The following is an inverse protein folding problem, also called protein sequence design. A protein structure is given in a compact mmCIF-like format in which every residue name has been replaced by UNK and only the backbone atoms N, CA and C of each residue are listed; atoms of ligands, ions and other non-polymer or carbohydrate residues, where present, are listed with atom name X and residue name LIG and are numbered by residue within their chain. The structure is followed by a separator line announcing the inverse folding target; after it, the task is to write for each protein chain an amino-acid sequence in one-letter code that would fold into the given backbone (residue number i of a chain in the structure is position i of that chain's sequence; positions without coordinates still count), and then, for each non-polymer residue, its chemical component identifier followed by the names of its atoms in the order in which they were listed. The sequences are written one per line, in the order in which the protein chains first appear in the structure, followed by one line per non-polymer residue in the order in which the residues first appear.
data_IF_882798425255
#
_entry.id   IF_882798425255
#
_cell.length_a   1.000
_cell.length_b   1.000
_cell.length_c   1.000
_cell.angle_alpha   90.00
_cell.angle_beta   90.00
_cell.angle_gamma   90.00
#
_symmetry.space_group_name_H-M   'P 1'
#
loop_
_entity.id
_entity.type
_entity.pdbx_description
1 polymer ?
#
# COMPACT_ATOMS: atom_id res chain seq x y z
N UNK A 1 9.23 29.18 15.97
CA UNK A 1 10.30 29.20 14.89
C UNK A 1 9.85 28.80 13.47
N UNK A 2 9.42 28.86 12.37
CA UNK A 2 9.29 28.16 10.95
C UNK A 2 10.72 27.61 10.96
N UNK A 3 9.88 26.04 10.37
CA UNK A 3 10.71 25.42 10.35
C UNK A 3 11.94 25.55 8.99
N UNK A 4 12.98 25.36 8.72
CA UNK A 4 13.72 25.56 7.54
C UNK A 4 14.00 24.02 6.69
N UNK A 5 13.81 24.23 5.43
CA UNK A 5 14.73 23.10 4.69
C UNK A 5 16.07 22.69 4.74
N UNK A 6 16.99 23.99 5.15
CA UNK A 6 18.65 23.90 5.25
C UNK A 6 18.31 23.02 6.75
N UNK A 7 17.53 23.00 7.60
CA UNK A 7 17.68 22.21 8.93
C UNK A 7 17.47 20.58 8.38
N UNK A 8 17.16 20.46 7.42
CA UNK A 8 17.06 18.62 7.37
C UNK A 8 18.39 18.19 7.06
N UNK A 9 18.36 17.49 7.38
CA UNK A 9 19.23 15.77 7.55
C UNK A 9 19.39 15.56 6.02
N UNK A 10 20.35 15.26 5.58
CA UNK A 10 21.04 14.64 3.99
C UNK A 10 19.80 13.79 3.43
N UNK A 11 19.93 12.87 4.08
CA UNK A 11 18.89 12.03 3.74
C UNK A 11 17.30 12.86 3.58
N UNK A 12 16.99 13.65 4.16
CA UNK A 12 15.93 14.51 3.85
C UNK A 12 16.35 15.05 2.59
N UNK A 13 16.81 15.72 2.39
CA UNK A 13 17.38 16.63 1.37
C UNK A 13 17.33 15.99 0.23
N UNK A 14 17.90 14.96 0.08
CA UNK A 14 18.23 13.90 -1.18
C UNK A 14 16.73 13.35 -2.02
N UNK A 15 16.23 12.70 -0.63
CA UNK A 15 14.40 12.73 -0.84
C UNK A 15 13.77 13.46 -1.35
N UNK A 16 13.67 14.93 -1.03
CA UNK A 16 12.72 16.08 -1.46
C UNK A 16 13.43 16.19 -2.80
N UNK A 17 14.87 16.34 -3.05
CA UNK A 17 15.08 16.74 -4.33
C UNK A 17 15.08 15.33 -5.44
N UNK A 18 14.47 14.29 -5.09
CA UNK A 18 14.30 13.21 -6.27
C UNK A 18 12.64 13.46 -6.75
N UNK A 19 12.08 14.01 -5.22
CA UNK A 19 10.70 14.49 -5.29
C UNK A 19 10.45 15.32 -6.20
N UNK A 20 11.07 16.51 -6.46
CA UNK A 20 11.01 17.36 -7.17
C UNK A 20 11.11 17.43 -8.56
N UNK A 21 11.94 16.47 -8.79
CA UNK A 21 12.62 16.24 -9.85
C UNK A 21 11.46 15.36 -10.86
N UNK A 22 10.98 14.23 -10.19
CA UNK A 22 10.01 13.47 -10.19
C UNK A 22 8.69 14.27 -10.72
N UNK A 23 8.53 15.22 -9.67
CA UNK A 23 7.04 15.92 -10.48
C UNK A 23 7.15 16.45 -11.16
N UNK A 24 8.68 17.59 -11.79
CA UNK A 24 9.09 18.32 -12.84
C UNK A 24 8.70 17.16 -14.11
N UNK A 25 9.81 15.53 -14.20
CA UNK A 25 9.10 15.12 -15.56
C UNK A 25 7.76 14.66 -15.71
N UNK A 26 7.05 14.60 -14.64
CA UNK A 26 5.52 14.12 -14.60
C UNK A 26 4.70 15.49 -15.16
N UNK A 27 5.14 16.59 -14.70
CA UNK A 27 4.32 17.98 -15.29
C UNK A 27 4.93 18.14 -17.03
N UNK A 28 6.25 18.21 -17.34
CA UNK A 28 6.93 18.04 -18.52
C UNK A 28 5.58 16.93 -19.48
N UNK A 29 5.79 15.81 -18.64
CA UNK A 29 4.71 14.66 -19.52
C UNK A 29 3.57 15.63 -19.75
N UNK A 30 2.66 15.77 -18.89
CA UNK A 30 1.38 16.02 -19.17
C UNK A 30 1.42 17.16 -19.77
N UNK A 31 2.30 18.21 -19.67
CA UNK A 31 2.14 19.38 -21.10
C UNK A 31 2.65 18.55 -22.33
N UNK A 32 3.66 17.90 -22.48
CA UNK A 32 3.74 17.41 -23.63
C UNK A 32 2.24 16.13 -24.18
N UNK A 33 1.70 15.85 -23.11
CA UNK A 33 0.33 15.77 -23.28
C UNK A 33 -1.09 16.30 -24.06
N UNK A 34 -1.09 17.81 -23.27
CA UNK A 34 -2.17 19.02 -23.61
C UNK A 34 -1.18 19.35 -25.19
N UNK A 35 -0.25 19.49 -25.15
CA UNK A 35 0.12 20.14 -26.39
C UNK A 35 -0.53 19.35 -27.53
N UNK A 36 0.21 17.46 -27.29
CA UNK A 36 -0.58 16.62 -28.14
C UNK A 36 -1.64 16.62 -28.83
N UNK A 37 -2.61 17.25 -27.52
CA UNK A 37 -4.12 16.88 -27.95
C UNK A 37 -4.72 17.38 -28.65
N UNK A 38 -4.07 19.17 -28.62
CA UNK A 38 -4.46 20.37 -28.97
C UNK A 38 -4.07 20.21 -30.24
N UNK A 39 -3.18 19.72 -30.81
CA UNK A 39 -2.34 19.76 -31.93
C UNK A 39 -3.09 18.57 -33.25
N UNK A 40 -2.81 17.13 -32.47
CA UNK A 40 -3.69 16.10 -32.91
C UNK A 40 -4.68 16.77 -33.58
N UNK A 41 -5.91 17.08 -33.82
CA UNK A 41 -7.39 17.38 -34.85
C UNK A 41 -6.68 18.40 -35.75
N UNK A 42 -5.72 18.98 -35.55
CA UNK A 42 -5.10 19.56 -36.75
C UNK A 42 -4.52 19.18 -37.57
N UNK A 43 -3.82 18.62 -36.97
CA UNK A 43 -2.69 17.06 -37.87
C UNK A 43 -3.59 16.96 -39.31
N UNK A 44 -5.25 15.90 -38.50
CA UNK A 44 -5.70 14.88 -39.07
C UNK A 44 -6.64 15.41 -40.22
N UNK A 45 -6.97 16.99 -39.84
CA UNK A 45 -7.96 17.82 -40.85
C UNK A 45 -6.92 18.23 -42.46
N UNK A 46 -5.40 18.50 -41.26
CA UNK A 46 -4.62 18.49 -43.14
C UNK A 46 -4.35 17.32 -43.75
N UNK A 47 -3.86 15.97 -43.14
CA UNK A 47 -3.86 15.06 -43.47
C UNK A 47 -5.52 14.51 -44.72
N UNK A 48 -6.06 15.00 -43.88
CA UNK A 48 -7.63 14.54 -44.62
C UNK A 48 -7.45 15.51 -46.18
N UNK A 49 -7.43 16.77 -45.59
CA UNK A 49 -7.19 17.58 -46.77
C UNK A 49 -6.07 17.99 -47.87
N UNK A 50 -5.23 16.67 -47.51
CA UNK A 50 -3.99 16.57 -48.93
C UNK A 50 -4.75 16.29 -50.26
N UNK A 51 -4.46 16.64 -51.08
CA UNK A 51 -4.42 16.50 -52.57
C UNK A 51 -3.86 15.55 -53.16
N UNK A 52 -4.27 14.19 -53.71
CA UNK A 52 -3.45 13.14 -53.62
C UNK A 52 -2.75 13.44 -55.31
N UNK A 53 -3.40 14.17 -55.92
CA UNK A 53 -2.72 14.56 -57.32
C UNK A 53 -1.59 15.53 -57.22
N UNK A 54 -1.39 16.10 -56.41
CA UNK A 54 -0.36 17.24 -56.07
C UNK A 54 1.07 16.55 -56.26
N UNK A 55 1.90 17.43 -56.80
CA UNK A 55 3.36 17.26 -56.72
C UNK A 55 3.55 16.79 -54.96
N UNK A 56 4.76 15.85 -54.95
CA UNK A 56 5.39 16.18 -53.56
C UNK A 56 3.72 15.06 -52.48
N UNK A 57 2.81 14.77 -52.57
CA UNK A 57 1.82 13.84 -51.80
C UNK A 57 1.91 12.75 -50.80
N UNK A 58 3.25 11.68 -51.62
CA UNK A 58 3.48 10.89 -51.43
C UNK A 58 4.39 11.00 -49.55
N UNK A 59 5.31 12.21 -50.00
CA UNK A 59 6.53 12.68 -49.16
C UNK A 59 5.75 13.54 -48.00
N UNK A 60 4.92 14.43 -48.04
CA UNK A 60 3.90 15.20 -47.06
C UNK A 60 3.08 14.01 -46.71
N UNK A 61 2.04 13.20 -46.83
CA UNK A 61 1.44 12.35 -46.27
C UNK A 61 2.20 11.25 -45.21
N UNK A 62 3.39 11.05 -45.79
CA UNK A 62 4.36 10.39 -44.54
C UNK A 62 4.64 10.97 -44.07
N UNK A 63 4.88 12.74 -44.20
CA UNK A 63 5.36 13.71 -42.73
C UNK A 63 4.01 13.78 -42.25
N UNK A 64 3.05 13.69 -42.16
CA UNK A 64 1.78 13.76 -41.28
C UNK A 64 1.49 12.40 -40.95
N UNK A 65 1.79 11.47 -41.54
CA UNK A 65 1.49 9.97 -40.91
C UNK A 65 2.58 9.82 -39.62
N UNK A 66 3.67 10.14 -40.32
CA UNK A 66 4.84 10.39 -38.75
C UNK A 66 4.56 11.52 -37.59
N UNK A 67 4.16 12.88 -37.73
CA UNK A 67 3.58 13.48 -36.50
C UNK A 67 2.66 12.65 -36.15
N UNK A 68 1.62 12.93 -36.59
CA UNK A 68 0.22 11.92 -35.92
C UNK A 68 0.54 11.03 -35.36
N UNK A 69 1.50 10.09 -35.72
CA UNK A 69 1.80 8.78 -34.64
C UNK A 69 2.26 8.75 -33.64
N UNK A 70 3.76 10.23 -33.86
CA UNK A 70 4.32 10.44 -32.55
C UNK A 70 3.47 11.46 -31.51
N UNK A 71 2.34 12.35 -32.17
CA UNK A 71 1.37 12.57 -31.16
C UNK A 71 0.07 11.89 -30.11
N UNK A 72 0.08 10.75 -30.87
CA UNK A 72 -0.91 9.41 -30.83
C UNK A 72 -0.02 8.87 -29.81
N UNK A 73 1.65 8.76 -29.72
CA UNK A 73 2.30 8.18 -28.73
C UNK A 73 2.24 8.93 -27.25
N UNK A 74 2.36 9.86 -27.69
CA UNK A 74 2.13 10.79 -26.24
C UNK A 74 1.54 11.02 -25.82
N UNK A 75 -0.09 10.62 -26.27
CA UNK A 75 -1.45 10.44 -25.61
C UNK A 75 -1.24 9.45 -24.76
N UNK A 76 -0.40 8.37 -25.56
CA UNK A 76 -0.98 6.83 -24.96
C UNK A 76 0.52 6.69 -23.64
N UNK A 77 1.51 7.66 -23.33
CA UNK A 77 2.24 7.26 -22.45
C UNK A 77 1.30 7.76 -20.99
N UNK A 78 2.04 6.83 -20.44
CA UNK A 78 1.57 6.82 -18.68
C UNK A 78 2.33 7.93 -17.94
N UNK A 79 1.78 9.70 -17.65
CA UNK A 79 2.37 10.09 -16.77
C UNK A 79 2.04 10.23 -15.88
N UNK A 80 3.13 10.06 -14.70
CA UNK A 80 2.83 10.06 -13.63
C UNK A 80 1.76 10.89 -12.72
N UNK A 81 0.87 10.85 -11.53
CA UNK A 81 0.02 11.47 -11.31
C UNK A 81 -0.17 11.07 -9.85
N UNK A 82 -0.22 12.39 -8.68
CA UNK A 82 -0.19 12.08 -7.29
C UNK A 82 1.23 11.89 -6.97
N UNK A 83 0.96 11.11 -5.44
CA UNK A 83 2.08 11.07 -4.49
C UNK A 83 3.01 10.05 -5.35
N UNK A 84 4.28 10.57 -5.29
CA UNK A 84 5.30 9.16 -5.82
C UNK A 84 6.41 9.18 -4.76
N UNK A 85 6.44 7.29 -4.43
CA UNK A 85 6.58 6.72 -3.62
C UNK A 85 8.32 6.89 -3.43
N UNK A 86 9.06 6.72 -2.50
CA UNK A 86 10.14 6.52 -2.74
C UNK A 86 10.67 5.29 -3.62
N UNK A 87 9.95 4.66 -2.81
CA UNK A 87 10.50 3.02 -3.79
C UNK A 87 9.02 2.32 -3.68
N UNK A 88 8.95 2.28 -5.10
CA UNK A 88 7.24 2.14 -5.22
C UNK A 88 7.14 0.22 -4.76
N UNK A 89 5.97 0.15 -4.54
CA UNK A 89 5.54 -1.70 -4.04
C UNK A 89 4.96 -2.03 -5.63
N UNK A 90 4.84 -1.71 -6.49
CA UNK A 90 4.35 -2.46 -8.01
C UNK A 90 5.58 -3.05 -8.79
N UNK A 91 6.74 -2.23 -8.29
CA UNK A 91 7.82 -2.67 -9.01
C UNK A 91 8.86 -3.98 -8.07
N UNK A 92 7.97 -3.92 -7.28
CA UNK A 92 8.67 -4.98 -6.31
C UNK A 92 8.35 -6.47 -6.86
N UNK A 93 9.53 -7.74 -6.34
CA UNK A 93 9.04 -9.14 -6.43
C UNK A 93 7.72 -9.36 -5.59
N UNK A 94 6.88 -9.93 -6.27
CA UNK A 94 5.88 -10.14 -5.56
C UNK A 94 5.81 -11.73 -5.25
N UNK A 95 5.44 -12.09 -4.07
CA UNK A 95 5.58 -13.36 -3.64
C UNK A 95 3.46 -14.04 -3.48
N UNK A 96 3.76 -15.15 -2.63
CA UNK A 96 1.99 -15.62 -2.85
C UNK A 96 1.83 -15.31 -1.30
N UNK A 97 0.64 -15.64 -0.99
CA UNK A 97 0.10 -15.84 0.27
C UNK A 97 0.28 -17.49 0.40
N UNK A 98 0.51 -18.13 1.34
CA UNK A 98 0.48 -19.22 1.82
C UNK A 98 -0.46 -19.12 2.90
N UNK A 99 -1.90 -20.29 2.24
CA UNK A 99 -2.69 -20.26 2.93
C UNK A 99 -2.69 -21.05 3.89
N UNK A 100 -1.45 -22.25 4.09
CA UNK A 100 -1.34 -22.98 5.70
C UNK A 100 -0.89 -21.76 6.63
N UNK A 101 -0.71 -20.61 6.67
CA UNK A 101 -0.60 -19.55 7.71
C UNK A 101 -1.56 -19.66 7.81
N UNK A 102 -3.02 -19.41 7.19
CA UNK A 102 -4.56 -19.36 7.57
C UNK A 102 -4.49 -20.52 8.95
N UNK A 103 -4.62 -21.10 8.31
CA UNK A 103 -4.44 -23.14 9.13
C UNK A 103 -4.04 -23.04 10.52
N UNK A 104 -2.66 -22.19 10.07
CA UNK A 104 -2.24 -22.51 11.77
C UNK A 104 -2.37 -21.43 12.57
N UNK A 105 -3.05 -19.92 12.19
CA UNK A 105 -3.85 -18.92 12.84
C UNK A 105 -4.91 -19.47 13.54
N UNK A 106 -5.72 -20.09 12.37
CA UNK A 106 -7.08 -20.55 12.76
C UNK A 106 -6.95 -21.57 14.10
N UNK A 107 -6.25 -22.81 14.30
CA UNK A 107 -5.75 -23.75 14.82
C UNK A 107 -5.33 -22.85 16.41
N UNK A 108 -4.35 -22.19 16.20
CA UNK A 108 -3.52 -20.99 17.62
C UNK A 108 -4.60 -20.71 18.13
N UNK A 109 -6.02 -19.64 17.46
CA UNK A 109 -6.78 -18.74 18.32
C UNK A 109 -8.12 -19.52 18.13
N UNK A 110 -8.35 -20.55 17.42
CA UNK A 110 -9.70 -21.43 17.55
C UNK A 110 -10.97 -20.31 16.24
N UNK A 111 -10.12 -19.76 15.19
CA UNK A 111 -10.67 -18.82 14.03
C UNK A 111 -11.11 -19.72 12.90
N UNK A 112 -11.48 -19.38 12.34
CA UNK A 112 -12.23 -19.94 10.61
C UNK A 112 -11.71 -18.63 9.75
N UNK A 113 -10.70 -18.01 9.93
CA UNK A 113 -10.29 -16.70 8.90
C UNK A 113 -10.18 -17.38 7.50
N UNK A 114 -10.87 -16.81 6.12
CA UNK A 114 -10.20 -17.32 5.32
C UNK A 114 -8.83 -15.74 4.56
N UNK A 115 -7.84 -16.70 4.06
CA UNK A 115 -6.48 -15.70 4.12
C UNK A 115 -6.82 -15.38 2.35
N UNK A 116 -7.29 -16.29 1.16
CA UNK A 116 -7.85 -15.61 0.06
C UNK A 116 -8.26 -14.57 -0.38
N UNK A 117 -9.53 -14.27 -0.17
CA UNK A 117 -9.90 -12.87 -0.41
C UNK A 117 -9.12 -11.45 0.41
N UNK A 118 -8.44 -11.79 1.86
CA UNK A 118 -7.04 -10.83 1.83
C UNK A 118 -6.21 -10.91 1.08
N UNK A 119 -5.84 -11.97 0.35
CA UNK A 119 -4.51 -12.01 -0.69
C UNK A 119 -5.01 -11.06 -2.20
N UNK A 120 -6.47 -10.87 -2.33
CA UNK A 120 -6.96 -10.22 -3.41
C UNK A 120 -6.81 -8.90 -2.97
N UNK A 121 -6.98 -8.31 -1.76
CA UNK A 121 -6.84 -6.76 -1.26
C UNK A 121 -5.15 -6.67 -1.02
N UNK A 122 -4.62 -7.40 -0.21
CA UNK A 122 -3.08 -7.68 -0.07
C UNK A 122 -2.76 -7.91 -0.66
N UNK A 123 -1.13 -7.01 -1.39
CA UNK A 123 0.08 -7.41 -1.54
C UNK A 123 0.66 -8.38 -0.84
N UNK A 124 1.58 -9.61 -1.49
CA UNK A 124 3.12 -10.19 -0.91
C UNK A 124 4.27 -9.43 -1.71
N UNK A 125 4.90 -8.84 -0.69
CA UNK A 125 6.18 -8.62 -1.65
C UNK A 125 7.54 -9.01 -1.01
N UNK A 126 7.95 -9.47 -1.90
CA UNK A 126 9.64 -10.32 -1.25
C UNK A 126 10.74 -9.37 -1.62
N UNK A 127 10.48 -8.24 -1.58
CA UNK A 127 11.40 -7.00 -1.92
C UNK A 127 11.16 -5.78 -1.20
N UNK A 128 11.54 -5.57 -0.29
CA UNK A 128 11.43 -4.30 0.26
C UNK A 128 10.92 -3.13 -0.93
N UNK A 129 9.17 -1.94 -0.30
CA UNK A 129 9.00 -0.91 -0.61
C UNK A 129 9.31 -0.15 0.67
N UNK A 130 9.11 1.43 0.02
CA UNK A 130 8.74 2.37 1.32
C UNK A 130 7.64 3.49 1.06
N UNK A 131 6.14 2.77 1.60
CA UNK A 131 5.24 3.28 1.72
C UNK A 131 5.05 4.80 1.89
N UNK A 132 6.05 6.04 1.52
CA UNK A 132 6.33 7.21 2.16
C UNK A 132 6.22 7.67 1.01
N UNK A 133 5.26 8.80 1.46
CA UNK A 133 4.88 10.08 -0.23
C UNK A 133 5.41 11.37 0.83
N UNK A 134 6.71 11.85 0.06
CA UNK A 134 7.21 13.57 0.48
C UNK A 134 6.31 14.36 -0.07
N UNK A 135 5.77 14.99 0.70
CA UNK A 135 4.81 16.35 -0.25
C UNK A 135 4.93 17.60 0.03
N UNK A 136 4.85 18.25 -0.90
CA UNK A 136 4.80 19.87 -0.79
C UNK A 136 3.26 20.10 -0.78
N UNK A 137 3.60 20.98 0.23
CA UNK A 137 1.95 21.89 1.22
C UNK A 137 1.39 22.46 -0.05
N UNK A 138 0.23 22.91 -0.01
CA UNK A 138 -0.43 23.82 -1.47
C UNK A 138 0.26 25.28 -1.79
N UNK A 139 1.51 25.85 -0.61
CA UNK A 139 2.37 26.64 -1.32
C UNK A 139 3.34 26.36 -1.77
N UNK A 140 3.95 25.24 -1.87
CA UNK A 140 4.69 24.89 -3.18
C UNK A 140 5.96 24.15 -1.94
N UNK A 141 5.91 24.57 -0.48
CA UNK A 141 6.91 24.22 0.16
C UNK A 141 7.14 22.82 1.08
N UNK A 142 8.01 22.33 1.55
CA UNK A 142 7.54 20.76 2.01
C UNK A 142 6.96 20.83 3.05
N UNK A 143 6.33 19.45 3.14
CA UNK A 143 5.92 19.26 4.90
C UNK A 143 6.71 18.79 5.78
N UNK A 144 7.29 19.36 6.66
CA UNK A 144 8.30 19.25 8.06
C UNK A 144 7.58 19.66 9.17
N UNK A 145 7.87 18.33 10.17
CA UNK A 145 7.99 18.41 11.21
C UNK A 145 9.19 18.35 12.37
N UNK A 146 9.07 18.50 13.36
CA UNK A 146 10.21 17.84 14.73
C UNK A 146 9.59 16.63 15.13
N UNK A 147 11.13 16.28 14.92
CA UNK A 147 11.15 14.74 15.66
C UNK A 147 12.76 14.51 16.60
N UNK A 148 12.31 14.30 18.22
CA UNK A 148 13.85 13.80 18.97
C UNK A 148 14.68 15.42 18.97
N UNK A 149 13.74 16.60 18.79
CA UNK A 149 14.58 17.77 18.27
C UNK A 149 14.64 18.08 17.09
N UNK A 150 14.74 16.84 16.16
CA UNK A 150 15.60 17.32 14.61
C UNK A 150 14.29 17.42 13.53
N UNK A 151 14.54 18.39 12.80
CA UNK A 151 13.78 19.24 11.84
C UNK A 151 13.54 18.15 10.86
N UNK A 152 12.22 17.27 10.34
CA UNK A 152 12.54 16.25 9.47
C UNK A 152 11.07 16.22 8.24
N UNK A 153 11.38 15.86 7.62
CA UNK A 153 10.63 15.58 6.76
C UNK A 153 8.99 14.89 6.35
N UNK A 154 8.35 15.47 6.38
CA UNK A 154 7.16 15.02 6.82
C UNK A 154 6.05 14.07 5.56
N UNK A 155 6.02 13.13 5.04
CA UNK A 155 5.24 12.19 4.31
C UNK A 155 3.33 12.52 4.63
N UNK A 156 2.74 12.39 3.57
CA UNK A 156 1.39 11.99 3.89
C UNK A 156 1.08 10.51 3.07
N UNK A 157 -0.26 10.06 3.97
CA UNK A 157 -0.95 8.93 3.30
C UNK A 157 -1.75 9.43 2.00
N UNK A 158 -2.21 7.56 1.69
CA UNK A 158 -3.19 9.04 -0.46
C UNK A 158 -4.66 9.55 0.95
N UNK A 159 -4.89 9.34 1.94
CA UNK A 159 -5.82 10.07 2.52
C UNK A 159 -5.49 11.41 2.89
N UNK A 160 -4.46 11.85 3.39
CA UNK A 160 -4.00 13.03 3.19
C UNK A 160 -3.48 13.23 4.62
N UNK A 161 -2.99 12.33 5.68
CA UNK A 161 -2.70 12.24 7.12
C UNK A 161 -1.39 12.10 6.95
N UNK A 162 -0.82 12.41 7.89
CA UNK A 162 0.67 12.71 8.56
C UNK A 162 1.39 10.85 8.63
N UNK A 163 2.32 10.52 7.62
CA UNK A 163 2.82 9.55 7.48
C UNK A 163 4.39 9.37 7.79
N UNK A 164 5.19 8.37 8.65
CA UNK A 164 5.96 8.22 8.99
C UNK A 164 6.51 6.64 8.52
N UNK A 165 6.39 6.23 7.13
CA UNK A 165 6.41 4.90 6.82
C UNK A 165 7.81 4.35 6.84
N UNK A 166 7.86 3.50 7.58
CA UNK A 166 9.92 2.42 7.37
C UNK A 166 9.92 1.81 6.18
N UNK A 167 10.95 0.99 5.97
CA UNK A 167 10.82 -0.20 5.02
C UNK A 167 10.51 -0.99 5.27
N UNK A 168 9.07 -1.39 4.36
CA UNK A 168 8.32 -2.27 3.97
C UNK A 168 8.03 -3.80 3.18
N UNK A 169 8.22 -4.80 3.95
CA UNK A 169 8.23 -6.09 3.37
C UNK A 169 7.21 -7.23 3.32
N UNK A 170 7.10 -8.31 2.81
CA UNK A 170 6.03 -9.27 2.93
C UNK A 170 4.75 -8.93 2.65
N UNK A 171 3.77 -9.28 4.04
CA UNK A 171 1.97 -8.55 3.53
C UNK A 171 2.42 -7.05 4.39
N UNK A 172 3.24 -6.13 3.49
CA UNK A 172 2.91 -4.98 4.29
C UNK A 172 3.28 -4.49 5.80
N UNK A 173 4.57 -5.00 6.06
CA UNK A 173 5.01 -5.23 7.54
C UNK A 173 5.75 -4.49 7.49
N UNK A 174 5.76 -2.76 8.43
CA UNK A 174 7.09 -2.19 8.36
C UNK A 174 7.75 -1.84 9.48
N UNK A 175 9.31 -1.95 9.32
CA UNK A 175 10.12 -2.20 10.23
C UNK A 175 10.05 -0.33 11.02
N UNK A 176 9.93 0.63 10.29
CA UNK A 176 10.14 1.94 10.72
C UNK A 176 9.33 2.33 12.36
N UNK A 177 8.37 1.75 12.51
CA UNK A 177 7.94 2.18 14.01
C UNK A 177 8.38 0.99 15.37
N UNK A 178 8.93 -0.21 14.84
CA UNK A 178 9.37 -1.05 15.55
C UNK A 178 10.91 -1.47 16.39
N UNK A 179 10.79 -2.24 17.48
CA UNK A 179 12.25 -2.20 18.11
C UNK A 179 12.26 -3.59 17.28
N UNK A 180 13.82 -3.73 17.19
CA UNK A 180 14.41 -4.75 16.62
C UNK A 180 14.47 -5.85 17.58
N UNK A 181 14.76 -5.90 18.94
CA UNK A 181 14.73 -6.84 20.09
C UNK A 181 13.60 -7.34 20.30
N UNK A 182 12.42 -6.38 20.58
CA UNK A 182 10.93 -7.23 20.67
C UNK A 182 10.89 -7.69 19.31
N UNK A 183 10.98 -7.05 18.50
CA UNK A 183 10.56 -7.81 17.11
C UNK A 183 11.19 -9.55 16.91
N UNK A 184 12.50 -9.69 16.84
CA UNK A 184 13.16 -10.54 16.88
C UNK A 184 13.14 -11.76 17.76
N UNK A 185 12.78 -11.11 19.21
CA UNK A 185 12.11 -12.45 19.89
C UNK A 185 10.67 -13.25 19.85
N UNK A 186 9.92 -12.07 19.28
CA UNK A 186 8.36 -12.58 19.26
C UNK A 186 8.64 -13.57 17.64
N UNK A 187 9.41 -12.90 16.79
CA UNK A 187 9.05 -13.64 15.68
C UNK A 187 9.90 -15.29 16.30
N UNK A 188 10.87 -15.67 17.01
CA UNK A 188 11.39 -16.05 17.18
C UNK A 188 10.67 -17.62 17.69
N UNK A 189 9.63 -16.98 18.79
CA UNK A 189 8.70 -17.83 19.68
C UNK A 189 7.74 -18.05 18.38
N UNK A 190 7.50 -17.18 17.83
CA UNK A 190 6.69 -17.81 16.18
C UNK A 190 7.23 -19.04 15.34
N UNK A 191 8.63 -18.96 15.29
CA UNK A 191 9.60 -19.95 14.57
C UNK A 191 9.72 -21.22 15.23
N UNK A 192 9.89 -21.13 16.12
CA UNK A 192 9.95 -22.48 17.17
C UNK A 192 8.56 -23.04 17.41
N UNK A 193 7.66 -22.34 17.78
CA UNK A 193 5.98 -23.10 18.07
C UNK A 193 5.67 -23.69 16.26
N UNK A 194 6.26 -23.08 15.10
CA UNK A 194 5.22 -23.25 14.01
C UNK A 194 6.68 -24.34 13.06
N UNK A 195 8.05 -24.40 13.33
CA UNK A 195 9.28 -24.52 12.31
C UNK A 195 9.27 -24.62 11.05
N UNK A 196 8.41 -23.27 10.42
CA UNK A 196 8.65 -22.29 9.43
C UNK A 196 10.03 -22.48 8.32
N UNK A 197 10.74 -22.01 9.24
CA UNK A 197 12.14 -22.19 8.89
C UNK A 197 13.44 -22.70 9.39
N UNK A 198 14.63 -23.07 9.00
CA UNK A 198 15.33 -24.01 10.20
C UNK A 198 15.99 -22.69 10.47
N UNK A 199 16.46 -23.04 11.72
CA UNK A 199 17.58 -21.68 12.79
C UNK A 199 18.53 -21.05 12.47
N UNK A 200 19.22 -21.95 11.42
CA UNK A 200 20.30 -20.97 10.71
C UNK A 200 19.75 -19.91 9.73
N UNK A 201 18.54 -20.26 9.29
CA UNK A 201 18.01 -19.42 8.42
C UNK A 201 16.98 -18.34 8.94
N UNK A 202 16.83 -18.77 10.26
CA UNK A 202 16.37 -17.82 10.99
C UNK A 202 17.15 -16.51 11.56
N UNK A 203 18.46 -16.89 11.95
CA UNK A 203 19.61 -16.33 12.32
C UNK A 203 19.99 -15.57 11.00
N UNK A 204 19.94 -15.81 9.93
CA UNK A 204 19.99 -14.84 8.18
C UNK A 204 19.31 -13.79 8.24
N UNK A 205 17.85 -13.97 8.90
CA UNK A 205 16.85 -13.15 8.27
C UNK A 205 16.84 -12.26 9.19
N UNK A 206 16.82 -12.72 10.48
CA UNK A 206 17.16 -11.91 11.52
C UNK A 206 18.25 -10.91 10.99
N UNK A 207 19.30 -10.56 11.44
CA UNK A 207 20.50 -10.06 10.63
C UNK A 207 19.93 -9.07 9.91
N UNK A 208 19.79 -9.65 8.43
CA UNK A 208 19.29 -9.47 6.91
C UNK A 208 18.50 -8.20 7.61
N UNK A 209 17.32 -8.43 8.16
CA UNK A 209 16.08 -7.18 8.87
C UNK A 209 16.70 -5.95 9.59
N UNK A 210 17.45 -6.72 10.53
CA UNK A 210 18.29 -5.71 11.02
C UNK A 210 18.15 -4.30 11.06
N UNK A 211 19.27 -3.64 9.79
CA UNK A 211 19.61 -2.44 9.54
C UNK A 211 18.31 -1.82 9.24
N UNK A 212 16.98 -2.00 9.16
CA UNK A 212 15.78 -1.40 8.75
C UNK A 212 14.49 -1.01 9.77
N UNK A 213 15.00 -1.04 10.77
CA UNK A 213 14.33 -0.85 12.33
C UNK A 213 14.56 0.92 12.81
N UNK A 214 13.47 1.39 13.12
CA UNK A 214 13.76 2.49 13.49
C UNK A 214 13.86 3.63 12.57
N UNK A 215 13.58 3.28 11.22
CA UNK A 215 14.39 4.14 10.10
C UNK A 215 12.93 4.10 9.54
N UNK A 216 12.70 5.28 9.36
CA UNK A 216 11.41 6.09 8.40
C UNK A 216 11.87 7.13 7.87
N UNK A 217 10.85 7.59 6.80
CA UNK A 217 10.42 8.37 6.20
C UNK A 217 11.95 8.57 4.76
N UNK A 218 12.75 9.77 4.68
CA UNK A 218 13.79 9.75 3.64
C UNK A 218 15.26 8.91 3.68
N UNK A 219 15.21 8.36 5.67
CA UNK A 219 16.07 7.84 5.71
C UNK A 219 15.99 6.61 5.82
N UNK A 220 14.51 5.69 5.84
CA UNK A 220 14.29 4.73 5.16
C UNK A 220 14.63 4.11 3.69
N UNK A 221 14.22 5.18 2.85
CA UNK A 221 14.21 5.29 1.95
C UNK A 221 15.96 5.45 1.09
N UNK A 222 16.82 6.23 1.58
CA UNK A 222 18.56 5.83 1.23
C UNK A 222 18.61 4.66 1.68
N UNK A 223 18.28 4.26 2.89
CA UNK A 223 19.08 3.03 3.39
C UNK A 223 18.45 1.39 2.30
N UNK A 224 17.16 1.89 2.04
CA UNK A 224 16.47 0.57 1.35
C UNK A 224 16.94 0.99 0.02
N UNK A 225 17.45 2.34 -1.15
CA UNK A 225 18.16 2.27 -2.20
C UNK A 225 19.58 1.69 -2.22
N UNK A 226 20.25 2.03 -1.29
CA UNK A 226 21.51 1.38 -1.01
C UNK A 226 22.20 0.16 -0.65
N UNK A 227 20.96 -0.87 0.36
CA UNK A 227 20.74 -2.09 0.75
C UNK A 227 19.72 -2.14 0.58
N UNK A 228 19.25 -2.96 -0.86
CA UNK A 228 18.00 -3.76 -1.08
C UNK A 228 17.80 -4.55 -0.24
N UNK A 229 16.65 -4.99 0.24
CA UNK A 229 16.04 -5.94 1.22
C UNK A 229 15.12 -7.00 0.50
N UNK A 230 15.95 -8.62 -0.02
CA UNK A 230 15.15 -9.29 -0.78
C UNK A 230 14.78 -10.46 0.47
N UNK A 231 13.99 -11.13 0.24
CA UNK A 231 13.31 -12.20 1.10
C UNK A 231 12.56 -13.31 0.18
N UNK A 232 13.11 -14.45 0.68
CA UNK A 232 12.24 -15.68 0.33
C UNK A 232 10.81 -16.19 1.26
N UNK A 233 10.08 -16.76 -0.04
CA UNK A 233 8.80 -17.03 0.43
C UNK A 233 8.74 -17.25 1.68
N UNK A 234 9.61 -18.31 2.25
CA UNK A 234 9.49 -19.02 3.30
C UNK A 234 9.88 -18.03 4.92
N UNK A 235 10.54 -16.91 4.53
CA UNK A 235 10.83 -16.18 5.41
C UNK A 235 9.81 -14.64 5.22
N UNK A 236 8.88 -14.50 4.07
CA UNK A 236 7.74 -13.99 4.05
C UNK A 236 6.58 -14.47 4.67
N UNK A 237 6.62 -15.99 4.97
CA UNK A 237 5.56 -16.68 5.86
C UNK A 237 5.72 -16.55 7.07
N UNK A 238 6.90 -17.08 7.67
CA UNK A 238 6.85 -16.48 8.86
C UNK A 238 6.63 -14.94 9.50
N UNK A 239 6.96 -13.90 8.62
CA UNK A 239 6.66 -12.70 8.91
C UNK A 239 5.65 -12.20 8.95
N UNK A 240 4.77 -13.03 7.64
CA UNK A 240 3.26 -12.99 8.00
C UNK A 240 2.53 -13.95 8.60
N UNK A 241 3.09 -14.93 9.06
CA UNK A 241 2.41 -15.52 10.38
C UNK A 241 1.99 -14.71 11.89
N UNK A 242 3.76 -14.17 12.31
CA UNK A 242 3.92 -13.31 13.18
C UNK A 242 2.42 -12.17 12.98
N UNK A 243 2.19 -11.18 11.82
CA UNK A 243 1.51 -10.29 12.19
C UNK A 243 0.18 -10.80 11.82
N UNK A 244 -0.40 -11.95 11.22
CA UNK A 244 -1.61 -12.27 10.86
C UNK A 244 -2.22 -13.08 12.41
N UNK A 245 -1.46 -13.40 13.51
CA UNK A 245 -1.99 -13.68 14.68
C UNK A 245 -2.39 -12.78 14.79
N UNK A 246 -0.90 -11.41 15.18
CA UNK A 246 -1.12 -10.66 16.08
C UNK A 246 -2.26 -9.78 15.46
N UNK A 247 -2.61 -9.27 14.19
CA UNK A 247 -3.65 -8.76 13.65
C UNK A 247 -5.15 -9.18 14.27
N UNK A 248 -4.63 -10.95 14.04
CA UNK A 248 -6.36 -11.69 14.45
C UNK A 248 -6.96 -11.26 15.64
N UNK A 249 -5.46 -11.85 16.84
CA UNK A 249 -5.64 -11.24 18.65
C UNK A 249 -6.45 -10.01 18.71
N UNK A 250 -5.84 -9.04 17.74
CA UNK A 250 -6.65 -7.60 17.99
C UNK A 250 -8.13 -7.52 17.47
N UNK A 251 -7.97 -8.19 16.29
CA UNK A 251 -9.49 -8.59 16.34
C UNK A 251 -10.34 -9.10 16.89
N UNK A 252 -10.01 -10.13 17.33
CA UNK A 252 -10.61 -10.74 18.42
C UNK A 252 -11.10 -9.36 20.02
N UNK A 253 -10.83 -8.86 19.50
CA UNK A 253 -10.30 -7.92 21.51
C UNK A 253 -10.84 -6.94 21.37
N UNK A 254 -10.60 -6.72 20.07
CA UNK A 254 -11.52 -4.81 19.43
C UNK A 254 -12.81 -5.55 19.28
N UNK A 255 -13.37 -6.99 18.52
CA UNK A 255 -14.96 -7.29 18.44
C UNK A 255 -15.00 -7.14 19.53
N UNK A 256 -14.84 -7.72 20.29
CA UNK A 256 -15.43 -8.25 21.90
C UNK A 256 -15.54 -7.62 23.12
N UNK A 257 -14.68 -6.19 22.61
CA UNK A 257 -14.99 -4.98 23.57
C UNK A 257 -15.82 -4.28 24.15
N UNK A 258 -16.56 -4.08 24.75
CA UNK A 258 -17.80 -3.21 25.36
C UNK A 258 -19.33 -3.65 24.07
N UNK A 259 -19.09 -5.17 23.72
CA UNK A 259 -20.37 -5.91 23.94
C UNK A 259 -21.47 -5.74 24.31
N UNK A 260 -22.77 -5.96 24.03
CA UNK A 260 -23.75 -5.89 24.86
C UNK A 260 -23.81 -7.44 25.33
N UNK A 261 -24.58 -7.70 26.66
CA UNK A 261 -24.75 -8.82 26.78
C UNK A 261 -25.52 -9.52 26.30
N UNK A 262 -25.13 -10.97 26.04
CA UNK A 262 -25.29 -12.07 24.99
C UNK A 262 -24.99 -12.05 23.55
N UNK A 263 -24.29 -11.14 23.11
CA UNK A 263 -23.86 -10.78 21.64
C UNK A 263 -22.47 -11.98 21.11
N UNK A 264 -22.74 -12.61 19.78
CA UNK A 264 -21.75 -13.33 19.61
C UNK A 264 -20.43 -13.41 20.06
N UNK A 265 -19.71 -14.15 20.63
CA UNK A 265 -18.08 -13.72 20.24
C UNK A 265 -17.36 -13.81 19.05
N UNK A 266 -16.50 -13.34 19.25
CA UNK A 266 -15.22 -13.33 17.72
C UNK A 266 -15.67 -14.49 16.81
N UNK A 267 -15.18 -15.64 17.74
CA UNK A 267 -15.06 -16.98 17.13
C UNK A 267 -16.57 -17.77 16.78
N UNK A 268 -17.22 -17.20 17.34
CA UNK A 268 -18.71 -17.66 16.85
C UNK A 268 -19.39 -17.14 15.95
N UNK A 269 -18.57 -16.25 15.16
CA UNK A 269 -19.00 -15.52 13.81
C UNK A 269 -18.82 -16.35 12.55
N UNK A 270 -19.41 -15.94 11.47
CA UNK A 270 -19.19 -16.58 10.25
C UNK A 270 -17.85 -16.47 9.65
N UNK A 271 -17.10 -17.21 8.48
CA UNK A 271 -15.63 -16.99 7.88
C UNK A 271 -15.64 -15.70 7.67
N UNK A 272 -16.43 -14.99 6.54
CA UNK A 272 -16.89 -14.00 6.09
C UNK A 272 -16.61 -12.98 7.03
N UNK A 273 -17.32 -12.67 8.40
CA UNK A 273 -17.41 -12.06 8.98
C UNK A 273 -15.97 -11.62 10.05
N UNK A 274 -15.26 -13.16 10.32
CA UNK A 274 -14.12 -12.79 10.90
C UNK A 274 -12.99 -12.55 10.19
N UNK A 275 -12.96 -12.88 8.68
CA UNK A 275 -12.29 -12.26 7.66
C UNK A 275 -12.66 -10.75 7.19
N UNK A 276 -13.45 -10.10 7.20
CA UNK A 276 -13.26 -8.85 6.97
C UNK A 276 -13.10 -8.37 8.69
N UNK A 277 -13.49 -8.81 9.44
CA UNK A 277 -13.06 -8.03 10.28
C UNK A 277 -11.70 -7.67 10.62
N UNK A 278 -10.33 -9.20 10.58
CA UNK A 278 -9.48 -9.16 10.58
C UNK A 278 -8.91 -8.06 9.57
N UNK A 279 -9.36 -8.03 8.33
CA UNK A 279 -9.24 -6.77 6.63
C UNK A 279 -9.05 -6.00 7.29
N UNK A 280 -10.29 -5.30 8.02
CA UNK A 280 -10.30 -3.97 8.54
C UNK A 280 -8.82 -3.44 9.55
N UNK A 281 -8.80 -4.72 10.50
CA UNK A 281 -7.94 -4.35 11.59
C UNK A 281 -6.29 -4.60 11.22
N UNK A 282 -6.19 -5.07 10.16
CA UNK A 282 -4.79 -4.98 9.44
C UNK A 282 -4.75 -3.81 8.78
N UNK A 283 -5.44 -2.99 8.14
CA UNK A 283 -5.72 -1.84 7.76
C UNK A 283 -5.24 -0.90 8.63
N UNK A 284 -5.98 -0.95 9.21
CA UNK A 284 -6.32 0.55 10.50
C UNK A 284 -5.96 0.53 11.60
N UNK A 285 -5.33 -0.57 12.05
CA UNK A 285 -5.17 -1.46 13.90
C UNK A 285 -6.99 -1.14 14.22
N UNK A 286 -8.25 -0.86 13.69
CA UNK A 286 -9.20 -0.71 14.45
C UNK A 286 -10.51 -1.48 13.93
N UNK A 287 -11.21 -1.47 14.08
CA UNK A 287 -12.83 -1.88 13.86
C UNK A 287 -13.70 -0.84 13.65
N UNK A 288 -13.76 -0.70 12.40
CA UNK A 288 -15.04 0.56 12.03
C UNK A 288 -15.83 0.26 12.61
N UNK A 289 -16.61 1.36 13.69
CA UNK A 289 -17.78 1.13 14.28
C UNK A 289 -19.29 0.53 13.71
N UNK A 290 -19.37 1.38 12.19
CA UNK A 290 -20.28 1.06 11.72
C UNK A 290 -20.71 -0.45 11.29
N UNK A 291 -19.46 -1.21 10.65
CA UNK A 291 -19.02 -2.62 10.40
C UNK A 291 -18.92 -3.31 11.96
N UNK A 292 -18.93 -3.28 12.68
CA UNK A 292 -18.85 -4.30 13.98
C UNK A 292 -20.45 -4.29 14.16
N UNK A 293 -21.57 -3.06 14.24
CA UNK A 293 -22.50 -3.13 14.30
C UNK A 293 -23.46 -3.70 13.51
N UNK A 294 -23.40 -3.53 12.36
CA UNK A 294 -23.58 -4.16 11.29
C UNK A 294 -23.64 -5.96 11.52
N UNK A 295 -22.61 -6.26 11.82
CA UNK A 295 -21.96 -7.78 12.41
C UNK A 295 -22.96 -7.93 13.73
N UNK A 296 -23.22 -6.85 14.14
CA UNK A 296 -23.88 -7.32 15.90
C UNK A 296 -25.43 -7.76 16.02
N UNK A 297 -25.87 -6.40 14.65
CA UNK A 297 -27.47 -6.33 14.53
C UNK A 297 -27.86 -7.16 13.32
N UNK A 298 -26.67 -8.19 12.62
CA UNK A 298 -27.17 -8.87 11.31
C UNK A 298 -27.97 -8.14 10.45
N UNK A 299 -27.24 -6.75 10.55
CA UNK A 299 -28.20 -5.73 9.25
C UNK A 299 -27.19 -4.96 7.91
N UNK A 300 -26.81 -5.57 7.27
CA UNK A 300 -26.06 -5.88 6.10
C UNK A 300 -25.52 -4.71 5.56
N UNK A 301 -27.30 -3.65 5.43
CA UNK A 301 -27.54 -2.54 5.00
C UNK A 301 -26.59 -1.52 5.69
N UNK A 302 -26.62 -0.88 7.17
CA UNK A 302 -25.15 -0.78 7.51
C UNK A 302 -23.67 -0.66 7.71
N UNK A 303 -23.41 -1.52 6.88
CA UNK A 303 -22.14 -1.99 6.09
C UNK A 303 -21.78 -0.60 5.52
N UNK A 304 -20.83 0.11 6.17
CA UNK A 304 -20.18 1.31 5.04
C UNK A 304 -19.79 1.30 3.69
N UNK A 305 -19.99 2.06 2.90
CA UNK A 305 -20.23 1.67 1.03
C UNK A 305 -18.69 2.33 1.30
N UNK A 306 -18.03 2.79 2.34
CA UNK A 306 -16.32 3.25 1.86
C UNK A 306 -15.50 1.81 2.26
N UNK A 307 -15.75 1.03 2.93
CA UNK A 307 -15.03 -0.21 3.44
C UNK A 307 -14.77 -1.21 2.09
N UNK A 308 -13.97 -1.58 1.88
CA UNK A 308 -13.16 -2.26 0.85
C UNK A 308 -13.88 -4.10 0.87
N UNK A 309 -13.93 -3.87 1.78
CA UNK A 309 -15.00 -5.36 2.71
C UNK A 309 -16.35 -5.51 2.36
N UNK A 310 -16.71 -4.63 1.93
CA UNK A 310 -18.04 -4.17 2.01
C UNK A 310 -19.19 -5.28 0.89
N UNK A 311 -18.75 -5.97 0.16
CA UNK A 311 -19.25 -6.53 -0.86
C UNK A 311 -18.63 -8.00 -0.44
N UNK A 312 -17.91 -8.21 0.08
CA UNK A 312 -17.33 -9.70 0.85
C UNK A 312 -18.66 -9.80 2.40
N UNK A 313 -18.77 -8.96 2.70
CA UNK A 313 -19.57 -9.04 3.99
C UNK A 313 -21.07 -9.05 3.16
N UNK A 314 -21.34 -8.30 3.05
CA UNK A 314 -22.91 -8.29 2.46
C UNK A 314 -23.37 -9.12 1.80
N UNK A 315 -22.44 -9.58 0.95
CA UNK A 315 -23.15 -11.07 0.05
C UNK A 315 -23.18 -12.35 1.45
N UNK A 316 -22.54 -11.99 2.09
CA UNK A 316 -22.61 -13.48 3.50
C UNK A 316 -23.35 -12.91 4.73
N UNK A 317 -23.96 -11.85 4.60
CA UNK A 317 -24.89 -11.46 5.81
C UNK A 317 -26.66 -11.84 5.12
N UNK A 318 -27.28 -12.23 5.87
CA UNK A 318 -28.81 -12.19 5.26
C UNK A 318 -29.48 -10.71 5.15
N UNK A 319 -30.45 -10.72 3.88
CA UNK A 319 -31.50 -9.89 3.77
C UNK A 319 -32.05 -9.79 4.80
N UNK A 320 -32.79 -8.42 5.02
CA UNK A 320 -33.13 -8.23 6.24
C UNK A 320 -35.00 -8.54 6.02
N UNK A 321 -35.52 -9.46 6.59
CA UNK A 321 -36.30 -10.37 6.82
C UNK A 321 -37.53 -8.93 6.63
N UNK A 322 -38.17 -8.85 5.30
CA UNK A 322 -39.11 -7.75 5.52
C UNK A 322 -40.78 -8.33 6.04
N UNK A 323 -40.25 -8.22 7.25
CA UNK A 323 -41.80 -9.45 8.14
C UNK A 323 -41.49 -9.26 9.31
N UNK A 324 -41.55 -8.36 10.42
CA UNK A 324 -42.17 -7.73 11.36
C UNK A 324 -42.45 -6.41 11.19
N UNK A 325 -43.46 -5.87 11.02
CA UNK A 325 -43.87 -4.78 11.27
C UNK A 325 -45.11 -5.00 12.06
#
# INVERSE_FOLDING_TARGET
MALKEEDLPDYDKDALSRERALRKTAEECRQEQEKAKAELPGLKKERQKLDRKAEGYAEEARRLDQEIKEKEGKLKRKCLTGNIPCLPADETRKGALNLEIAKIINASLGTKIDLAPIAKWEGVYLKSYVPWWPVNEPDGGPSMTKREGNTRLQGKMKNGDPNNAGVTIAKGIDFGGQDYNVYKKELEKFNKRNNIIAEEDFDKLSEKIKPYFGKIGGEACALARKNSLEITQKEADLLNLRAGEEATRRAIELFEKKNPEGSPRFIDLTTEQQTALLSNVYQTWGIHPKMKQAILEGDREKIPSSRRERDYLYASMPAKNSGDQ
#
